data_IF_391190015482
#
_entry.id   IF_391190015482
#
_cell.length_a   1.000
_cell.length_b   1.000
_cell.length_c   1.000
_cell.angle_alpha   90.00
_cell.angle_beta   90.00
_cell.angle_gamma   90.00
#
_symmetry.space_group_name_H-M   'P 1'
#
loop_
_entity.id
_entity.type
_entity.pdbx_description
1 polymer ?
#
# COMPACT_ATOMS: atom_id res chain seq x y z
N UNK A 1 -7.67 -39.77 18.15
CA UNK A 1 -7.16 -38.79 18.81
C UNK A 1 -5.91 -38.26 17.94
N UNK A 2 -4.95 -39.07 17.30
CA UNK A 2 -3.99 -38.46 16.42
C UNK A 2 -3.95 -37.50 15.63
N UNK A 3 -5.25 -37.83 14.87
CA UNK A 3 -5.43 -36.89 13.38
C UNK A 3 -6.37 -35.30 13.70
N UNK A 4 -6.63 -35.48 14.98
CA UNK A 4 -6.93 -33.58 15.65
C UNK A 4 -6.00 -32.95 15.52
N UNK A 5 -4.56 -33.47 16.27
CA UNK A 5 -3.55 -32.61 16.35
C UNK A 5 -3.02 -32.55 15.16
N UNK A 6 -2.70 -33.25 14.27
CA UNK A 6 -1.63 -33.18 12.83
C UNK A 6 -2.83 -31.95 12.23
N UNK A 7 -3.81 -32.27 12.61
CA UNK A 7 -4.53 -31.08 11.80
C UNK A 7 -4.22 -29.75 12.22
N UNK A 8 -4.62 -29.66 13.25
CA UNK A 8 -4.93 -28.58 14.36
C UNK A 8 -3.24 -28.03 14.20
N UNK A 9 -2.36 -28.87 14.10
CA UNK A 9 -1.01 -28.48 14.24
C UNK A 9 -0.85 -27.67 12.27
N UNK A 10 -1.26 -28.24 11.50
CA UNK A 10 -1.09 -27.55 9.84
C UNK A 10 -1.56 -26.17 9.75
N UNK A 11 -2.77 -26.37 10.37
CA UNK A 11 -3.99 -25.11 10.01
C UNK A 11 -3.16 -23.77 11.23
N UNK A 12 -2.45 -23.94 11.86
CA UNK A 12 -1.60 -23.11 13.01
C UNK A 12 -0.19 -22.83 12.05
N UNK A 13 0.06 -23.86 11.43
CA UNK A 13 1.49 -23.32 10.71
C UNK A 13 1.74 -22.66 9.41
N UNK A 14 0.72 -22.70 8.57
CA UNK A 14 -0.12 -22.47 7.87
C UNK A 14 0.27 -20.26 8.07
N UNK A 15 -0.56 -20.40 8.97
CA UNK A 15 -0.83 -18.91 10.06
C UNK A 15 0.54 -18.13 10.75
N UNK A 16 1.40 -19.27 10.67
CA UNK A 16 2.97 -18.47 11.39
C UNK A 16 3.66 -18.88 10.21
N UNK A 17 3.62 -19.24 9.08
CA UNK A 17 4.67 -18.99 7.44
C UNK A 17 3.99 -17.92 6.61
N UNK A 18 3.01 -17.87 6.22
CA UNK A 18 1.67 -16.86 5.35
C UNK A 18 2.23 -15.11 6.02
N UNK A 19 2.52 -13.97 5.25
CA UNK A 19 2.39 -12.94 5.47
C UNK A 19 0.99 -12.79 5.82
N UNK A 20 0.90 -11.94 6.87
CA UNK A 20 -0.58 -11.61 7.62
C UNK A 20 -1.51 -10.96 6.32
N UNK A 21 -0.76 -10.58 5.47
CA UNK A 21 -1.49 -9.89 4.09
C UNK A 21 -2.35 -10.75 3.38
N UNK A 22 -1.72 -11.76 2.89
CA UNK A 22 -2.12 -12.98 1.89
C UNK A 22 -3.43 -13.80 2.86
N UNK A 23 -3.14 -13.83 4.15
CA UNK A 23 -4.33 -14.16 4.87
C UNK A 23 -5.61 -13.31 5.03
N UNK A 24 -5.63 -12.34 5.13
CA UNK A 24 -7.00 -11.17 5.55
C UNK A 24 -6.90 -10.06 4.48
N UNK A 25 -6.29 -10.42 3.16
CA UNK A 25 -6.94 -9.37 1.96
C UNK A 25 -7.03 -8.23 2.25
N UNK A 26 -5.45 -7.47 2.44
CA UNK A 26 -5.84 -6.40 3.19
C UNK A 26 -5.26 -5.08 1.79
N UNK A 27 -6.49 -4.53 1.01
CA UNK A 27 -6.16 -3.75 0.03
C UNK A 27 -5.42 -2.82 0.09
N UNK A 28 -4.33 -2.51 1.43
CA UNK A 28 -3.67 -1.47 1.83
C UNK A 28 -4.12 -0.15 2.01
N UNK A 29 -5.60 0.07 1.62
CA UNK A 29 -6.32 1.41 1.84
C UNK A 29 -6.39 1.45 2.93
N UNK A 30 -6.20 3.16 3.22
CA UNK A 30 -6.25 3.89 4.13
C UNK A 30 -7.01 5.31 3.95
N UNK A 31 -6.97 6.36 5.39
CA UNK A 31 -7.62 7.38 5.29
C UNK A 31 -6.98 8.31 4.43
N UNK A 32 -5.68 8.26 4.54
CA UNK A 32 -5.10 9.51 4.13
C UNK A 32 -4.88 8.87 2.70
N UNK A 33 -4.51 7.74 1.97
CA UNK A 33 -5.17 7.51 0.18
C UNK A 33 -6.43 8.03 0.01
N UNK A 34 -7.27 7.92 0.40
CA UNK A 34 -8.96 8.82 0.25
C UNK A 34 -8.72 9.75 0.22
N UNK A 35 -8.02 10.81 1.22
CA UNK A 35 -7.82 12.24 1.63
C UNK A 35 -6.77 12.43 0.50
N UNK A 36 -5.77 11.59 -0.10
CA UNK A 36 -5.08 12.27 -1.34
C UNK A 36 -6.05 12.00 -2.47
N UNK A 37 -6.84 11.24 -3.02
CA UNK A 37 -7.60 11.08 -4.02
C UNK A 37 -8.54 12.66 -4.19
N UNK A 38 -9.24 12.83 -2.66
CA UNK A 38 -9.81 13.77 -2.65
C UNK A 38 -9.28 14.91 -2.67
N UNK A 39 -8.17 15.51 -2.36
CA UNK A 39 -7.16 16.84 -2.96
C UNK A 39 -6.98 16.35 -4.14
N UNK A 40 -6.45 15.35 -5.03
CA UNK A 40 -6.32 14.98 -6.67
C UNK A 40 -7.23 15.83 -7.63
N UNK A 41 -8.69 15.31 -6.64
CA UNK A 41 -9.92 15.37 -7.58
C UNK A 41 -10.02 16.79 -7.33
N UNK A 42 -9.83 17.30 -6.92
CA UNK A 42 -9.91 18.73 -6.71
C UNK A 42 -8.87 20.14 -7.08
N UNK A 43 -7.88 19.17 -7.42
CA UNK A 43 -6.33 19.74 -8.37
C UNK A 43 -5.94 20.43 -7.66
N UNK A 44 -5.78 20.25 -6.10
CA UNK A 44 -4.94 20.48 -5.18
C UNK A 44 -3.74 19.24 -4.48
N UNK A 45 -2.97 19.50 -5.85
CA UNK A 45 -1.76 18.80 -6.12
C UNK A 45 -0.85 18.56 -4.93
N UNK A 46 -0.43 19.39 -4.22
CA UNK A 46 0.37 19.51 -3.27
C UNK A 46 -0.26 18.85 -1.85
N UNK A 47 -1.43 18.59 -1.54
CA UNK A 47 -2.14 18.42 -0.25
C UNK A 47 -2.37 16.41 -1.23
N UNK A 48 -2.94 16.64 -1.91
CA UNK A 48 -2.58 14.83 -2.46
C UNK A 48 -1.30 14.28 -2.13
N UNK A 49 0.00 14.86 -2.61
CA UNK A 49 1.09 14.41 -2.91
C UNK A 49 1.45 13.57 -0.86
N UNK A 50 0.86 15.49 -0.34
CA UNK A 50 1.22 14.76 1.16
C UNK A 50 0.42 13.99 2.22
N UNK A 51 -1.08 13.99 1.36
CA UNK A 51 -1.09 12.63 1.80
C UNK A 51 -1.36 11.23 1.32
N UNK A 52 -0.66 11.40 0.21
CA UNK A 52 -0.37 9.75 -0.41
C UNK A 52 1.35 9.59 0.61
N UNK A 53 2.38 10.32 0.65
CA UNK A 53 3.18 9.98 1.19
C UNK A 53 2.58 9.45 2.91
N UNK A 54 1.85 10.09 3.47
CA UNK A 54 1.23 9.30 4.58
C UNK A 54 0.67 8.14 4.11
N UNK A 55 -0.06 7.81 3.29
CA UNK A 55 -0.91 6.64 3.17
C UNK A 55 0.75 5.53 3.28
N UNK A 56 1.79 5.93 2.59
CA UNK A 56 2.63 5.03 2.25
C UNK A 56 3.46 4.43 3.55
N UNK A 57 3.63 5.60 4.24
CA UNK A 57 3.99 5.18 6.01
C UNK A 57 3.39 4.86 6.34
N UNK A 58 1.77 4.56 6.71
CA UNK A 58 1.31 3.69 6.84
C UNK A 58 1.11 2.25 6.64
N UNK A 59 1.19 2.16 4.91
CA UNK A 59 1.28 1.02 4.68
C UNK A 59 2.15 1.00 3.45
N UNK A 60 3.41 0.47 3.74
CA UNK A 60 4.69 0.58 2.52
C UNK A 60 4.88 -0.43 1.91
N UNK A 61 3.80 -1.25 1.08
CA UNK A 61 3.40 -2.17 0.54
C UNK A 61 2.68 -1.61 -0.16
N UNK A 62 1.64 -0.15 0.00
CA UNK A 62 0.48 0.07 -0.82
C UNK A 62 1.14 0.29 -2.22
N UNK A 63 0.98 -0.40 -3.09
CA UNK A 63 1.46 0.10 -4.79
C UNK A 63 0.61 1.01 -5.26
N UNK A 64 -0.47 1.15 -4.90
CA UNK A 64 -1.80 2.27 -5.50
C UNK A 64 -1.53 3.37 -5.09
N UNK A 65 -1.09 3.71 -3.95
CA UNK A 65 -0.35 5.12 -3.37
C UNK A 65 0.97 5.10 -4.14
N UNK A 66 1.86 4.19 -4.55
CA UNK A 66 3.03 4.98 -5.02
C UNK A 66 3.01 4.79 -6.37
N UNK A 67 2.09 4.49 -6.88
CA UNK A 67 1.22 5.00 -8.22
C UNK A 67 0.65 6.42 -8.15
N UNK A 68 0.14 6.79 -7.75
CA UNK A 68 -0.38 7.73 -7.46
C UNK A 68 0.59 8.62 -6.74
N UNK A 69 1.45 9.14 -6.30
CA UNK A 69 2.53 9.92 -5.71
C UNK A 69 3.54 10.16 -7.23
N UNK A 70 3.64 8.82 -8.03
CA UNK A 70 4.57 9.27 -9.06
C UNK A 70 3.76 9.94 -9.81
N UNK A 71 1.99 10.15 -10.40
CA UNK A 71 1.62 10.65 -11.59
C UNK A 71 1.77 12.04 -10.70
N UNK A 72 1.52 12.31 -9.48
CA UNK A 72 1.25 13.81 -9.00
C UNK A 72 2.69 14.41 -9.33
N UNK A 73 3.64 13.56 -8.36
CA UNK A 73 5.01 14.47 -8.98
C UNK A 73 5.63 14.23 -10.24
N UNK A 74 5.05 13.71 -11.25
CA UNK A 74 4.58 14.14 -12.80
C UNK A 74 4.27 15.31 -12.86
N UNK A 75 3.02 15.39 -12.49
CA UNK A 75 2.52 16.57 -13.13
C UNK A 75 2.82 17.72 -12.16
N UNK A 76 3.89 17.70 -11.17
CA UNK A 76 4.49 18.61 -10.57
C UNK A 76 5.48 19.27 -11.14
N UNK A 77 6.06 18.38 -12.33
CA UNK A 77 7.58 18.58 -13.18
C UNK A 77 8.52 17.66 -12.14
N UNK A 78 8.12 16.88 -10.75
CA UNK A 78 9.18 16.63 -9.57
C UNK A 78 9.38 15.00 -10.68
N UNK A 79 10.34 15.15 -11.70
CA UNK A 79 10.78 13.84 -12.49
C UNK A 79 11.19 12.53 -11.30
N UNK A 80 12.54 13.07 -10.83
CA UNK A 80 13.33 11.89 -10.04
C UNK A 80 12.58 11.42 -8.45
N UNK A 81 11.01 12.38 -8.13
CA UNK A 81 10.49 11.45 -7.05
C UNK A 81 9.57 10.93 -7.97
N UNK A 82 8.91 11.37 -8.85
CA UNK A 82 8.08 10.47 -9.75
C UNK A 82 8.59 9.15 -10.70
N UNK A 83 9.90 8.80 -10.52
CA UNK A 83 10.33 8.11 -10.76
C UNK A 83 10.85 6.95 -9.05
N UNK A 84 11.35 7.40 -8.67
CA UNK A 84 11.76 6.77 -7.62
C UNK A 84 10.07 6.42 -6.93
N UNK A 85 9.02 6.95 -7.11
CA UNK A 85 7.63 6.22 -6.66
C UNK A 85 7.32 5.56 -7.50
N UNK A 86 7.36 5.31 -8.77
CA UNK A 86 7.16 4.04 -9.57
C UNK A 86 8.00 2.92 -9.36
N UNK A 87 9.02 2.80 -9.28
CA UNK A 87 10.71 2.03 -8.71
C UNK A 87 9.57 1.07 -7.58
N UNK A 88 9.14 1.70 -6.57
CA UNK A 88 8.14 0.89 -5.76
C UNK A 88 6.86 0.24 -6.18
N UNK A 89 6.46 0.37 -7.21
CA UNK A 89 5.23 -0.15 -7.75
C UNK A 89 5.79 -1.47 -8.85
N UNK A 90 7.34 -1.72 -9.34
CA UNK A 90 7.95 -2.76 -9.64
C UNK A 90 8.63 -3.75 -9.12
N UNK A 91 9.23 -3.16 -7.68
CA UNK A 91 9.92 -4.04 -7.10
C UNK A 91 9.12 -5.59 -6.59
#
# INVERSE_FOLDING_TARGET
>A
MRIKYVIQILVIFVFLVLPINIIFGDDGRNYFYDLGISHYDKGDIDNAISAWEKAVVVNPEFVEAYYNLGNAYEEKGLLAEALSAWDKVIE
#
